data_IF_703939317552
#
_entry.id   IF_703939317552
#
_cell.length_a   1.000
_cell.length_b   1.000
_cell.length_c   1.000
_cell.angle_alpha   90.00
_cell.angle_beta   90.00
_cell.angle_gamma   90.00
#
_symmetry.space_group_name_H-M   'P 1'
#
loop_
_entity.id
_entity.type
_entity.pdbx_description
1 polymer ?
#
# COMPACT_ATOMS: atom_id res chain seq x y z
N UNK A 1 20.54 -17.71 4.60
CA UNK A 1 20.39 -16.18 4.54
C UNK A 1 20.74 -15.11 3.61
N UNK A 2 21.92 -14.94 3.32
CA UNK A 2 22.94 -14.16 2.82
C UNK A 2 23.21 -14.38 1.36
N UNK A 3 22.68 -15.27 1.22
CA UNK A 3 23.40 -15.92 -0.30
C UNK A 3 22.16 -15.17 -1.48
N UNK A 4 20.73 -14.74 -1.45
CA UNK A 4 20.20 -14.47 -1.96
C UNK A 4 20.02 -12.64 -2.47
N UNK A 5 20.82 -12.39 -1.23
CA UNK A 5 21.00 -10.90 -0.79
C UNK A 5 22.11 -10.40 -2.23
N UNK A 6 23.30 -11.00 -2.72
CA UNK A 6 24.39 -10.68 -3.41
C UNK A 6 23.89 -10.49 -4.90
N UNK A 7 22.92 -11.02 -5.62
CA UNK A 7 22.64 -10.71 -6.71
C UNK A 7 21.14 -10.21 -6.65
N UNK A 8 20.56 -9.71 -5.83
CA UNK A 8 19.07 -8.79 -6.13
C UNK A 8 19.72 -7.68 -6.39
N UNK A 9 18.27 -7.46 -7.66
CA UNK A 9 18.57 -5.99 -8.21
C UNK A 9 18.24 -4.72 -7.92
N UNK A 10 17.26 -5.10 -6.50
CA UNK A 10 16.43 -4.45 -5.54
C UNK A 10 17.19 -3.91 -4.71
N UNK A 11 19.31 -4.03 -4.45
CA UNK A 11 19.97 -4.00 -3.45
C UNK A 11 20.99 -3.53 -3.92
N UNK A 12 21.01 -3.19 -5.45
CA UNK A 12 22.19 -2.66 -5.72
C UNK A 12 22.17 -1.44 -6.36
N UNK A 13 22.82 -0.47 -6.62
CA UNK A 13 22.44 0.57 -7.18
C UNK A 13 22.30 0.54 -8.89
N UNK A 14 21.22 1.40 -9.38
CA UNK A 14 20.51 1.73 -10.29
C UNK A 14 21.54 2.34 -11.67
N UNK A 15 22.27 1.67 -12.48
CA UNK A 15 22.94 2.29 -13.33
C UNK A 15 21.91 1.67 -14.47
N UNK A 16 21.76 2.78 -14.54
CA UNK A 16 20.33 2.92 -15.65
C UNK A 16 20.06 3.97 -15.96
N UNK A 17 19.57 4.51 -17.30
CA UNK A 17 19.33 6.01 -17.76
C UNK A 17 18.26 6.82 -17.27
N UNK A 18 18.46 7.78 -16.12
CA UNK A 18 17.69 8.53 -15.11
C UNK A 18 17.90 7.30 -13.30
N UNK A 19 18.64 6.75 -13.71
CA UNK A 19 18.51 6.09 -12.18
C UNK A 19 16.87 4.99 -11.94
N UNK A 20 16.61 4.99 -13.22
CA UNK A 20 14.99 4.04 -13.28
C UNK A 20 15.68 2.91 -13.00
N UNK A 21 14.95 2.15 -12.20
CA UNK A 21 14.24 0.61 -11.61
C UNK A 21 14.91 -0.32 -12.97
N UNK A 22 16.06 -1.28 -12.71
CA UNK A 22 16.10 -2.21 -14.21
C UNK A 22 14.93 -3.11 -14.06
N UNK A 23 13.39 -2.61 -14.30
CA UNK A 23 11.87 -3.24 -14.38
C UNK A 23 12.54 -4.96 -15.21
N UNK A 24 13.47 -5.13 -16.02
CA UNK A 24 13.43 -6.34 -17.13
C UNK A 24 14.12 -7.27 -16.06
N UNK A 25 14.92 -7.02 -14.98
CA UNK A 25 15.46 -7.94 -14.69
C UNK A 25 15.00 -8.30 -12.67
N UNK A 26 14.22 -7.07 -12.49
CA UNK A 26 13.07 -7.68 -11.34
C UNK A 26 12.09 -8.65 -11.29
N UNK A 27 11.97 -9.47 -10.22
CA UNK A 27 11.16 -10.73 -10.20
C UNK A 27 10.72 -10.34 -8.57
N UNK A 28 9.22 -10.86 -8.63
CA UNK A 28 8.47 -11.02 -7.71
C UNK A 28 9.35 -11.21 -5.91
N UNK A 29 10.27 -12.81 -6.73
CA UNK A 29 10.99 -13.10 -5.43
C UNK A 29 12.15 -12.73 -5.01
N UNK A 30 12.11 -11.23 -5.68
CA UNK A 30 13.37 -10.33 -5.16
C UNK A 30 12.76 -9.15 -3.98
N UNK A 31 11.26 -9.00 -3.73
CA UNK A 31 10.66 -8.41 -3.03
C UNK A 31 11.24 -8.71 -1.32
N UNK A 32 10.46 -9.68 -1.09
CA UNK A 32 10.66 -10.42 0.52
C UNK A 32 12.28 -9.70 1.25
N UNK A 33 12.97 -10.49 0.06
CA UNK A 33 14.96 -10.58 0.64
C UNK A 33 15.31 -9.33 0.24
N UNK A 34 14.74 -7.88 -0.27
CA UNK A 34 14.93 -6.68 -0.48
C UNK A 34 14.40 -6.02 0.60
N UNK A 35 13.11 -6.34 1.25
CA UNK A 35 12.65 -5.60 2.58
C UNK A 35 13.28 -6.00 3.48
N UNK A 36 13.33 -7.13 4.07
CA UNK A 36 14.44 -7.82 5.05
C UNK A 36 15.50 -7.15 5.45
N UNK A 37 16.69 -7.03 4.47
CA UNK A 37 17.28 -5.83 4.18
C UNK A 37 16.93 -4.24 4.51
N UNK A 38 16.14 -3.86 3.81
CA UNK A 38 15.98 -2.56 4.31
C UNK A 38 15.31 -2.00 5.20
N UNK A 39 14.69 -2.93 5.67
CA UNK A 39 14.11 -3.05 7.11
C UNK A 39 15.00 -3.01 8.48
N UNK A 40 15.79 -4.04 8.18
CA UNK A 40 17.14 -4.15 9.00
C UNK A 40 17.91 -2.60 8.99
N UNK A 41 18.21 -1.96 8.04
CA UNK A 41 19.51 -0.88 7.76
C UNK A 41 18.52 -0.24 8.71
N UNK A 42 17.16 0.13 7.92
CA UNK A 42 16.27 1.21 8.30
C UNK A 42 16.26 1.35 10.00
N UNK A 43 15.99 0.23 10.67
CA UNK A 43 16.31 -0.07 12.32
C UNK A 43 17.53 0.28 12.97
N UNK A 44 18.54 -0.34 12.32
CA UNK A 44 19.88 0.07 11.96
C UNK A 44 19.69 1.63 12.56
N UNK A 45 19.46 2.34 11.55
CA UNK A 45 19.91 4.19 11.53
C UNK A 45 18.59 4.71 12.33
N UNK A 46 17.88 4.14 12.74
CA UNK A 46 16.73 4.53 13.80
C UNK A 46 17.38 4.48 15.38
N UNK A 47 18.15 3.14 15.55
CA UNK A 47 18.80 2.78 16.72
C UNK A 47 20.20 3.80 17.12
N UNK A 48 20.94 3.98 16.07
CA UNK A 48 21.57 5.13 16.02
C UNK A 48 21.31 6.34 16.22
N UNK A 49 20.57 6.75 15.68
CA UNK A 49 20.15 8.05 16.08
C UNK A 49 18.88 8.38 17.73
N UNK A 50 18.58 7.32 17.53
CA UNK A 50 17.76 7.16 19.16
C UNK A 50 18.80 7.30 20.08
N UNK A 51 20.37 6.66 19.76
CA UNK A 51 21.12 6.21 20.54
C UNK A 51 22.47 7.76 20.71
N UNK A 52 22.42 8.11 19.90
CA UNK A 52 23.33 9.35 19.94
C UNK A 52 23.25 10.03 21.38
N UNK A 53 24.80 10.20 21.72
CA UNK A 53 24.99 10.70 22.70
C UNK A 53 25.10 12.25 23.08
N UNK A 54 25.35 12.69 21.89
CA UNK A 54 25.11 14.30 21.40
C UNK A 54 23.81 14.66 21.63
N UNK A 55 24.10 16.08 22.41
CA UNK A 55 22.40 16.67 22.71
C UNK A 55 21.60 16.75 21.64
N UNK A 56 20.27 16.77 21.23
CA UNK A 56 19.45 16.65 20.72
C UNK A 56 19.37 17.90 19.70
N UNK A 57 19.38 18.06 18.32
CA UNK A 57 19.22 19.01 17.27
C UNK A 57 19.03 18.81 16.23
N UNK A 58 17.89 19.33 15.66
CA UNK A 58 17.38 19.76 14.53
C UNK A 58 18.11 18.60 13.32
N UNK A 59 19.22 18.63 12.84
CA UNK A 59 19.74 18.41 12.16
C UNK A 59 20.73 17.31 12.66
N UNK A 60 20.75 16.83 13.61
CA UNK A 60 21.13 15.00 14.05
C UNK A 60 20.14 14.55 14.56
N UNK A 61 18.80 15.01 14.68
CA UNK A 61 17.37 13.90 15.35
C UNK A 61 16.67 14.36 14.05
N UNK A 62 15.81 15.22 13.68
CA UNK A 62 14.92 15.40 12.74
C UNK A 62 14.98 15.07 11.47
N UNK A 63 16.35 15.93 10.64
CA UNK A 63 16.66 15.62 9.56
C UNK A 63 17.63 14.48 9.17
N UNK A 64 18.11 13.93 10.35
CA UNK A 64 18.55 12.85 10.46
C UNK A 64 17.45 11.39 10.18
N UNK A 65 16.43 11.79 10.99
CA UNK A 65 15.30 10.85 10.96
C UNK A 65 14.51 11.04 9.51
N UNK A 66 14.09 12.00 8.97
CA UNK A 66 13.46 12.38 7.26
C UNK A 66 14.47 11.45 6.66
N UNK A 67 15.87 11.66 6.25
CA UNK A 67 17.11 10.63 5.65
C UNK A 67 16.88 9.30 5.45
N UNK A 68 16.62 9.30 6.53
CA UNK A 68 16.47 7.21 7.12
C UNK A 68 15.78 6.43 6.55
N UNK A 69 16.23 5.61 6.30
CA UNK A 69 15.05 4.49 5.00
C UNK A 69 14.91 4.57 4.03
N UNK A 70 15.97 5.32 3.60
CA UNK A 70 16.16 5.27 1.96
C UNK A 70 15.77 4.18 1.05
N UNK A 71 16.34 3.03 1.48
CA UNK A 71 16.43 1.38 0.95
C UNK A 71 14.75 1.75 1.02
N UNK A 72 14.08 1.37 2.05
CA UNK A 72 12.89 1.00 2.47
C UNK A 72 11.93 1.61 1.71
N UNK A 73 12.33 3.02 1.63
CA UNK A 73 11.10 3.65 0.79
C UNK A 73 11.14 3.50 -1.00
N UNK A 74 12.73 3.43 -1.52
CA UNK A 74 12.66 2.89 -2.77
C UNK A 74 12.33 1.37 -3.37
N UNK A 75 12.66 0.67 -2.26
CA UNK A 75 12.13 -1.12 -2.54
C UNK A 75 10.24 -1.06 -2.18
N UNK A 76 10.00 0.09 -0.99
CA UNK A 76 8.65 0.14 -1.32
C UNK A 76 7.52 1.42 -2.16
N UNK A 77 7.95 1.62 -2.82
CA UNK A 77 8.12 2.80 -3.98
C UNK A 77 7.73 1.97 -5.08
N UNK A 78 8.77 1.07 -5.28
CA UNK A 78 8.52 0.21 -6.89
C UNK A 78 7.48 -1.05 -6.62
N UNK A 79 7.63 -1.49 -5.12
CA UNK A 79 6.76 -2.23 -5.57
C UNK A 79 5.29 -1.88 -5.16
N UNK A 80 4.86 -0.91 -4.36
CA UNK A 80 3.84 -0.40 -4.86
C UNK A 80 3.28 0.28 -6.13
N UNK A 81 4.15 0.99 -6.83
CA UNK A 81 4.11 1.02 -8.37
C UNK A 81 3.72 -0.49 -9.17
N UNK A 82 4.67 -1.55 -9.00
CA UNK A 82 4.17 -2.87 -9.83
C UNK A 82 3.06 -3.24 -9.42
N UNK A 83 2.58 -3.45 -7.79
CA UNK A 83 1.04 -3.76 -7.28
C UNK A 83 0.17 -3.47 -8.39
N UNK A 84 0.32 -1.68 -8.65
CA UNK A 84 -0.84 -0.57 -8.74
C UNK A 84 -1.58 -0.86 -9.95
N UNK A 85 -0.19 -1.20 -10.51
CA UNK A 85 -0.01 -1.09 -12.50
C UNK A 85 -0.34 -2.43 -12.94
N UNK A 86 0.36 -3.34 -12.24
CA UNK A 86 1.22 -4.95 -13.28
C UNK A 86 0.61 -5.74 -12.00
N UNK A 87 -0.11 -5.87 -11.19
CA UNK A 87 -0.21 -6.75 -10.37
C UNK A 87 -0.45 -8.00 -10.96
N UNK A 88 0.52 -9.23 -10.12
CA UNK A 88 0.01 -10.45 -10.18
C UNK A 88 -0.18 -11.50 -9.44
N UNK A 89 -0.31 -12.76 -9.19
CA UNK A 89 -0.58 -13.43 -7.96
C UNK A 89 0.66 -13.84 -7.40
N UNK A 90 1.55 -13.92 -7.84
CA UNK A 90 3.16 -13.73 -7.54
C UNK A 90 3.31 -12.36 -6.46
N UNK A 91 2.96 -11.13 -6.84
CA UNK A 91 3.13 -10.06 -6.12
C UNK A 91 1.95 -9.69 -5.20
N UNK A 92 1.04 -10.15 -5.28
CA UNK A 92 -0.30 -10.37 -4.27
C UNK A 92 0.33 -11.26 -3.17
N UNK A 93 0.82 -12.06 -3.42
CA UNK A 93 0.93 -13.24 -2.40
C UNK A 93 2.55 -12.38 -1.26
N UNK A 94 3.41 -11.39 -2.08
CA UNK A 94 4.28 -11.04 -1.72
C UNK A 94 3.87 -9.43 -0.71
N UNK A 95 2.58 -8.79 -0.92
CA UNK A 95 2.01 -8.02 -0.70
C UNK A 95 1.03 -8.23 0.73
N UNK A 96 0.89 -9.66 0.29
CA UNK A 96 -0.09 -10.46 1.70
C UNK A 96 1.12 -10.70 3.14
N UNK A 97 2.34 -11.26 2.20
CA UNK A 97 3.48 -11.18 3.48
C UNK A 97 3.87 -9.75 4.30
N UNK A 98 4.41 -8.94 3.40
CA UNK A 98 4.48 -7.66 3.95
C UNK A 98 4.22 -6.67 4.09
N UNK A 99 2.72 -6.65 4.22
CA UNK A 99 1.97 -5.87 4.99
C UNK A 99 1.99 -5.97 6.64
N UNK A 100 1.18 -6.82 6.81
CA UNK A 100 1.88 -6.65 8.59
C UNK A 100 3.30 -6.59 8.82
N UNK A 101 4.55 -6.56 8.51
CA UNK A 101 5.66 -6.58 8.53
C UNK A 101 6.05 -5.36 8.51
N UNK A 102 5.87 -4.70 7.33
CA UNK A 102 5.63 -3.28 7.26
C UNK A 102 5.19 -2.36 8.13
N UNK A 103 3.90 -3.19 8.53
CA UNK A 103 2.95 -2.11 9.40
C UNK A 103 3.72 -2.33 11.44
N UNK A 104 4.48 -3.69 11.52
CA UNK A 104 5.07 -4.01 13.03
C UNK A 104 6.00 -3.34 12.64
N UNK A 105 6.55 -2.63 11.57
CA UNK A 105 8.13 -1.80 11.92
C UNK A 105 7.91 -0.38 11.62
N UNK A 106 6.89 -0.10 11.16
CA UNK A 106 6.42 1.24 11.24
C UNK A 106 6.06 1.72 12.58
N UNK A 107 4.88 0.86 13.68
CA UNK A 107 4.90 0.58 15.17
C UNK A 107 6.15 0.71 15.82
N UNK A 108 6.96 -0.11 15.54
CA UNK A 108 8.29 -0.24 16.07
C UNK A 108 9.23 1.17 16.19
N UNK A 109 9.13 1.60 14.68
CA UNK A 109 9.91 3.36 14.80
C UNK A 109 8.65 4.04 15.74
N UNK A 110 8.18 4.41 15.56
CA UNK A 110 7.01 5.49 16.36
C UNK A 110 6.72 4.68 17.73
N UNK A 111 7.20 3.69 18.21
CA UNK A 111 7.13 3.49 19.45
C UNK A 111 8.83 3.85 20.26
N UNK A 112 10.14 3.80 19.21
CA UNK A 112 11.27 3.60 19.77
C UNK A 112 11.41 5.05 20.56
N UNK A 113 11.78 4.56 22.11
CA UNK A 113 11.47 5.33 22.99
C UNK A 113 12.83 6.64 23.15
N UNK A 114 14.65 6.13 22.45
CA UNK A 114 14.94 6.62 21.99
C UNK A 114 15.07 8.24 21.23
N UNK A 115 14.64 7.53 20.10
CA UNK A 115 14.50 8.98 19.23
C UNK A 115 13.22 9.39 19.64
N UNK A 116 12.25 9.18 20.00
CA UNK A 116 10.60 10.15 20.51
C UNK A 116 11.52 10.95 21.65
N UNK A 117 12.16 10.23 22.78
CA UNK A 117 13.02 11.48 23.82
C UNK A 117 13.70 12.25 23.14
N UNK A 118 14.39 12.31 21.99
CA UNK A 118 15.23 13.40 21.09
C UNK A 118 14.22 14.44 20.34
N UNK A 119 13.33 13.38 19.49
CA UNK A 119 11.99 14.22 18.92
C UNK A 119 11.53 15.51 20.28
N UNK A 120 10.81 14.89 21.24
CA UNK A 120 10.06 15.90 22.47
C UNK A 120 11.13 16.75 22.89
N UNK A 121 12.32 16.76 23.31
CA UNK A 121 13.53 17.51 23.89
C UNK A 121 13.29 18.91 23.19
N UNK A 122 13.21 18.31 21.47
CA UNK A 122 13.29 19.50 20.56
C UNK A 122 11.96 20.03 20.56
N UNK A 123 10.61 19.84 20.52
CA UNK A 123 9.98 19.79 20.51
C UNK A 123 9.58 20.80 21.79
N UNK A 124 9.70 20.48 22.90
CA UNK A 124 9.73 20.95 24.25
C UNK A 124 10.42 22.63 24.24
N UNK A 125 11.82 22.73 23.51
CA UNK A 125 12.40 23.80 23.48
C UNK A 125 12.58 24.76 22.16
N UNK A 126 11.12 24.22 21.59
CA UNK A 126 11.26 24.69 20.35
C UNK A 126 11.28 26.40 20.09
N UNK A 127 10.88 27.11 20.90
CA UNK A 127 10.89 28.32 21.27
C UNK A 127 12.05 29.33 21.35
N UNK A 128 13.01 28.16 21.88
CA UNK A 128 14.19 28.54 21.56
C UNK A 128 15.01 28.26 20.45
N UNK A 129 14.99 27.72 20.03
CA UNK A 129 15.53 26.59 19.13
C UNK A 129 15.03 27.89 17.65
N UNK A 130 16.19 28.69 17.38
CA UNK A 130 15.97 29.39 16.37
C UNK A 130 16.12 29.03 14.44
N UNK A 131 14.56 28.12 14.78
CA UNK A 131 14.40 27.35 13.42
C UNK A 131 13.26 28.79 12.58
N UNK A 132 14.05 28.45 11.06
CA UNK A 132 13.24 28.98 10.19
C UNK A 132 11.64 28.27 10.23
N UNK A 133 10.38 29.20 9.94
CA UNK A 133 9.13 28.65 9.91
C UNK A 133 9.02 27.29 9.53
N UNK A 134 10.11 26.46 8.34
CA UNK A 134 9.21 25.58 7.93
C UNK A 134 9.77 23.92 8.80
N UNK A 135 11.63 24.71 9.12
CA UNK A 135 11.97 23.23 9.98
C UNK A 135 10.81 23.09 11.58
N UNK A 136 10.55 24.73 11.34
CA UNK A 136 10.13 24.35 13.19
C UNK A 136 8.45 23.43 12.51
N UNK A 137 7.79 23.81 11.50
CA UNK A 137 6.44 23.45 11.49
C UNK A 137 6.86 21.49 11.19
N UNK A 138 8.07 21.35 10.42
CA UNK A 138 8.45 20.13 10.29
C UNK A 138 8.73 19.16 11.73
N UNK A 139 9.22 19.84 12.84
CA UNK A 139 9.24 19.33 14.16
C UNK A 139 8.01 19.02 14.43
N UNK A 140 7.24 20.05 14.27
CA UNK A 140 5.62 20.16 15.61
C UNK A 140 5.21 19.04 15.15
N UNK A 141 5.00 18.89 13.24
CA UNK A 141 4.41 17.70 12.85
C UNK A 141 4.97 16.43 13.31
N UNK A 142 5.91 15.85 13.23
CA UNK A 142 6.66 14.44 13.37
C UNK A 142 6.29 14.33 14.84
N UNK A 143 6.57 15.50 15.94
CA UNK A 143 5.97 15.31 17.07
C UNK A 143 4.67 14.97 17.50
N UNK A 144 4.12 14.99 16.57
CA UNK A 144 2.36 15.10 16.47
C UNK A 144 2.54 14.07 15.96
N UNK A 145 2.86 13.54 14.94
CA UNK A 145 2.93 12.29 14.12
C UNK A 145 3.02 11.00 15.13
N UNK A 146 4.15 11.36 16.51
CA UNK A 146 4.70 10.24 16.90
C UNK A 146 3.79 9.87 18.29
N UNK A 147 3.08 11.33 18.63
CA UNK A 147 2.19 11.21 19.55
C UNK A 147 0.81 10.27 18.60
N UNK A 148 0.54 10.18 18.01
CA UNK A 148 -0.88 10.08 17.38
C UNK A 148 -0.77 8.26 17.12
N UNK A 149 0.43 8.37 16.95
CA UNK A 149 0.79 6.61 16.36
C UNK A 149 1.11 5.94 17.90
N UNK A 150 0.89 6.51 18.80
CA UNK A 150 1.12 5.90 19.84
C UNK A 150 2.73 5.81 20.93
N UNK A 151 3.33 6.92 20.79
CA UNK A 151 5.02 7.02 20.83
C UNK A 151 4.58 7.18 22.73
N UNK A 152 3.34 7.56 23.16
CA UNK A 152 3.20 7.40 24.37
C UNK A 152 2.53 6.78 25.14
N UNK A 153 2.15 5.29 24.35
CA UNK A 153 1.71 4.17 24.56
C UNK A 153 2.95 3.18 25.86
N UNK A 154 2.66 2.65 26.54
CA UNK A 154 3.51 2.06 27.24
C UNK A 154 3.21 0.86 27.83
N UNK A 155 3.75 -0.33 28.63
CA UNK A 155 3.84 -1.49 28.74
C UNK A 155 2.76 -2.41 28.21
N UNK A 156 1.95 -3.35 28.34
CA UNK A 156 1.34 -4.34 27.38
C UNK A 156 -0.03 -3.61 26.84
N UNK A 157 0.07 -2.40 26.74
CA UNK A 157 -0.61 -1.68 25.83
C UNK A 157 -0.34 -1.84 24.25
N UNK A 158 0.77 -0.80 24.76
CA UNK A 158 2.03 -0.99 23.24
C UNK A 158 2.38 -2.46 22.62
N UNK A 159 2.17 -3.67 23.06
CA UNK A 159 2.49 -4.30 22.39
C UNK A 159 1.28 -4.90 21.89
N UNK A 160 -0.21 -4.43 21.85
CA UNK A 160 -1.24 -4.99 21.53
C UNK A 160 -1.61 -3.78 20.75
N UNK A 161 -1.20 -2.63 20.87
CA UNK A 161 -1.21 -1.72 19.73
C UNK A 161 -0.63 -2.52 18.36
N UNK A 162 0.41 -3.02 18.66
CA UNK A 162 1.01 -2.91 17.54
C UNK A 162 0.59 -4.86 16.59
N UNK A 163 0.07 -5.16 17.69
CA UNK A 163 -0.39 -6.32 16.76
C UNK A 163 -2.02 -5.89 16.39
N UNK A 164 -2.43 -4.77 17.18
CA UNK A 164 -3.61 -4.02 15.86
C UNK A 164 -3.37 -3.54 14.96
N UNK A 165 -2.37 -2.76 15.05
CA UNK A 165 -1.71 -2.11 13.85
C UNK A 165 -1.52 -3.44 12.02
N UNK A 166 -0.86 -4.22 13.01
CA UNK A 166 -0.57 -5.41 11.96
C UNK A 166 -1.39 -6.02 11.50
N UNK A 167 -2.55 -6.34 12.06
CA UNK A 167 -3.75 -7.21 12.16
C UNK A 167 -4.74 -6.23 10.83
N UNK A 168 -4.37 -5.24 11.18
CA UNK A 168 -5.19 -4.03 10.29
C UNK A 168 -4.88 -3.84 8.79
N UNK A 169 -3.44 -4.22 8.89
CA UNK A 169 -2.66 -3.91 8.13
C UNK A 169 -2.82 -5.25 6.82
N UNK A 170 -2.85 -6.25 6.91
CA UNK A 170 -3.41 -7.74 6.44
C UNK A 170 -4.40 -7.85 5.93
N UNK A 171 -5.58 -7.46 7.14
CA UNK A 171 -6.96 -6.97 6.87
C UNK A 171 -7.47 -6.08 5.86
N UNK A 172 -6.80 -4.96 5.56
CA UNK A 172 -6.69 -3.95 4.76
C UNK A 172 -6.36 -4.64 3.44
N UNK A 173 -5.15 -4.94 3.07
CA UNK A 173 -4.55 -5.85 2.05
C UNK A 173 -5.36 -6.56 1.42
N UNK A 174 -5.93 -7.81 2.42
CA UNK A 174 -7.01 -8.88 1.91
C UNK A 174 -8.10 -8.14 1.37
N UNK A 175 -8.67 -7.31 2.00
CA UNK A 175 -9.92 -6.56 1.49
C UNK A 175 -9.59 -5.83 0.06
N UNK A 176 -8.70 -5.61 0.01
CA UNK A 176 -8.48 -4.77 -1.41
C UNK A 176 -8.38 -5.56 -2.44
N UNK A 177 -7.52 -6.97 -2.47
CA UNK A 177 -7.27 -8.11 -3.18
C UNK A 177 -8.36 -8.71 -3.46
N UNK A 178 -9.37 -9.28 -2.37
CA UNK A 178 -10.83 -9.75 -2.81
C UNK A 178 -11.36 -8.54 -3.45
N UNK A 179 -11.36 -7.34 -3.39
CA UNK A 179 -12.48 -6.49 -4.58
C UNK A 179 -11.87 -6.49 -6.11
N UNK A 180 -10.67 -7.21 -5.82
CA UNK A 180 -9.61 -6.92 -6.98
C UNK A 180 -10.20 -8.38 -7.76
N UNK A 181 -10.30 -9.39 -6.92
CA UNK A 181 -10.68 -10.74 -7.70
C UNK A 181 -12.21 -10.90 -8.04
N UNK A 182 -12.95 -10.37 -7.36
CA UNK A 182 -14.53 -10.09 -8.23
C UNK A 182 -14.34 -9.09 -9.27
N UNK A 183 -13.62 -7.98 -9.15
CA UNK A 183 -13.29 -7.45 -10.08
C UNK A 183 -12.88 -8.26 -11.44
N UNK A 184 -11.85 -8.57 -11.50
CA UNK A 184 -10.91 -9.63 -12.63
C UNK A 184 -11.94 -10.80 -12.76
N UNK A 185 -12.87 -11.40 -11.79
CA UNK A 185 -13.96 -12.59 -12.63
C UNK A 185 -14.89 -12.43 -13.06
N UNK A 186 -15.64 -11.38 -13.10
CA UNK A 186 -16.43 -10.60 -13.81
C UNK A 186 -16.70 -10.48 -15.23
N UNK A 187 -17.50 -10.97 -15.67
CA UNK A 187 -18.16 -11.01 -17.25
C UNK A 187 -19.57 -10.82 -17.69
N UNK A 188 -19.39 -9.55 -18.26
CA UNK A 188 -21.37 -9.44 -19.22
C UNK A 188 -20.86 -9.59 -20.48
N UNK A 189 -20.70 -11.20 -20.94
CA UNK A 189 -20.99 -11.41 -22.60
C UNK A 189 -21.61 -10.66 -23.20
N UNK A 190 -21.22 -9.56 -24.47
CA UNK A 190 -22.32 -9.53 -25.26
C UNK A 190 -22.35 -9.91 -26.80
N UNK A 191 -23.65 -10.66 -26.81
CA UNK A 191 -23.61 -11.95 -27.98
C UNK A 191 -24.03 -11.09 -29.41
N UNK A 192 -25.60 -10.12 -29.26
CA UNK A 192 -26.06 -9.88 -30.22
C UNK A 192 -26.14 -8.11 -30.36
N UNK A 193 -26.31 -8.30 -31.36
CA UNK A 193 -26.18 -6.21 -32.09
C UNK A 193 -26.79 -5.65 -31.33
N UNK A 194 -28.21 -6.14 -31.02
CA UNK A 194 -29.20 -5.85 -29.99
C UNK A 194 -28.72 -5.26 -28.57
N UNK A 195 -27.63 -6.11 -27.92
CA UNK A 195 -27.19 -6.00 -26.96
C UNK A 195 -25.94 -4.44 -26.54
N UNK A 196 -25.83 -4.37 -28.21
CA UNK A 196 -24.33 -3.46 -27.91
C UNK A 196 -25.60 -2.16 -28.53
N UNK A 197 -26.85 -2.06 -28.42
CA UNK A 197 -27.56 -0.74 -28.69
C UNK A 197 -26.97 0.56 -27.51
N UNK A 198 -26.55 1.69 -28.49
CA UNK A 198 -26.35 2.74 -27.76
C UNK A 198 -24.66 3.16 -27.34
N UNK A 199 -23.98 1.65 -27.77
CA UNK A 199 -22.46 1.66 -27.30
C UNK A 199 -21.82 2.47 -28.76
N UNK A 200 -20.54 3.23 -28.31
CA UNK A 200 -19.92 4.37 -29.08
C UNK A 200 -18.96 3.30 -29.57
N UNK A 201 -18.38 3.32 -30.74
CA UNK A 201 -17.13 2.63 -31.30
C UNK A 201 -16.23 1.79 -30.53
N UNK A 202 -15.82 3.21 -29.96
CA UNK A 202 -14.75 2.54 -28.78
C UNK A 202 -14.89 2.03 -27.64
N UNK A 203 -16.62 1.99 -27.07
CA UNK A 203 -16.94 1.29 -26.55
C UNK A 203 -16.50 -0.58 -27.01
N UNK A 204 -17.27 -0.45 -27.90
CA UNK A 204 -17.58 -2.12 -28.63
C UNK A 204 -16.21 -2.22 -29.25
N UNK A 205 -15.63 -1.24 -29.59
CA UNK A 205 -13.90 -1.81 -29.49
C UNK A 205 -13.09 -2.81 -28.46
N UNK A 206 -13.29 -2.15 -27.41
CA UNK A 206 -12.72 -2.02 -26.12
C UNK A 206 -13.39 -3.73 -25.54
N UNK A 207 -14.86 -3.62 -25.91
CA UNK A 207 -15.76 -5.01 -25.14
C UNK A 207 -15.08 -6.26 -25.89
N UNK A 208 -14.82 -5.73 -27.58
CA UNK A 208 -14.23 -7.01 -28.62
C UNK A 208 -12.98 -7.19 -28.17
N UNK A 209 -12.21 -6.92 -27.95
CA UNK A 209 -10.79 -6.86 -27.16
C UNK A 209 -10.66 -7.66 -25.72
N UNK A 210 -11.90 -7.13 -25.17
CA UNK A 210 -11.66 -8.01 -23.79
C UNK A 210 -12.13 -9.18 -23.77
N UNK A 211 -13.05 -9.72 -25.26
CA UNK A 211 -13.39 -10.90 -25.31
C UNK A 211 -12.47 -11.46 -25.71
N UNK A 212 -11.89 -11.12 -26.98
CA UNK A 212 -10.30 -11.92 -27.25
C UNK A 212 -9.39 -12.24 -26.68
N UNK A 213 -9.15 -11.19 -25.48
CA UNK A 213 -8.04 -11.53 -24.59
C UNK A 213 -8.62 -12.81 -23.72
N UNK A 214 -10.20 -12.91 -23.44
CA UNK A 214 -10.43 -14.37 -22.89
C UNK A 214 -10.76 -15.47 -23.22
N UNK A 215 -10.52 -15.46 -25.00
CA UNK A 215 -10.88 -16.88 -25.67
C UNK A 215 -12.43 -16.75 -25.49
N UNK A 216 -13.35 -15.42 -25.50
CA UNK A 216 -14.82 -15.72 -25.10
C UNK A 216 -15.22 -14.73 -26.53
N UNK A 217 -15.86 -15.93 -27.25
CA UNK A 217 -16.82 -15.41 -28.41
C UNK A 217 -18.06 -13.96 -28.04
N UNK A 218 -17.68 -13.09 -28.89
CA UNK A 218 -18.67 -11.98 -28.11
C UNK A 218 -17.79 -10.50 -27.49
N UNK A 219 -18.59 -9.99 -27.40
CA UNK A 219 -18.15 -8.78 -26.75
C UNK A 219 -18.39 -9.43 -25.28
N UNK A 220 -17.38 -8.46 -24.46
CA UNK A 220 -17.19 -8.83 -23.05
C UNK A 220 -16.90 -7.27 -22.33
N UNK A 221 -17.96 -6.91 -21.13
CA UNK A 221 -17.82 -5.93 -20.26
C UNK A 221 -17.36 -6.42 -19.23
N UNK A 222 -16.14 -6.08 -18.62
CA UNK A 222 -15.41 -6.24 -17.43
C UNK A 222 -16.70 -4.89 -16.07
N UNK A 223 -15.82 -5.22 -15.15
CA UNK A 223 -15.90 -4.18 -14.00
C UNK A 223 -14.95 -3.19 -13.80
N UNK A 224 -13.83 -3.49 -14.34
CA UNK A 224 -13.02 -2.31 -14.71
C UNK A 224 -13.43 -0.49 -14.94
N UNK A 225 -13.03 0.25 -14.08
CA UNK A 225 -13.37 1.32 -14.67
C UNK A 225 -13.91 1.73 -15.85
N UNK A 226 -12.99 1.64 -16.76
CA UNK A 226 -12.91 1.85 -18.14
C UNK A 226 -13.99 1.47 -19.19
N UNK A 227 -14.29 -0.27 -18.60
CA UNK A 227 -15.44 -0.75 -19.13
C UNK A 227 -16.55 -0.19 -18.36
N UNK A 228 -17.16 -0.69 -17.33
CA UNK A 228 -18.00 -0.67 -16.72
C UNK A 228 -18.53 0.63 -16.99
N UNK A 229 -17.79 1.71 -16.44
CA UNK A 229 -18.17 3.41 -17.03
C UNK A 229 -18.83 3.65 -18.00
N UNK A 230 -18.43 3.76 -19.21
CA UNK A 230 -18.48 3.72 -20.62
C UNK A 230 -20.12 3.04 -20.66
N UNK A 231 -20.21 2.16 -20.49
CA UNK A 231 -21.50 1.00 -20.35
C UNK A 231 -22.71 1.70 -20.12
N UNK A 232 -22.59 1.86 -18.66
CA UNK A 232 -23.21 2.46 -17.64
C UNK A 232 -24.12 3.69 -18.60
N UNK A 233 -23.27 4.28 -19.07
CA UNK A 233 -23.60 6.03 -19.79
C UNK A 233 -24.31 5.43 -21.30
N UNK A 234 -23.75 4.97 -21.62
CA UNK A 234 -24.55 5.02 -23.48
C UNK A 234 -24.84 3.64 -23.19
N UNK A 235 -24.87 2.71 -22.93
CA UNK A 235 -26.16 1.38 -23.36
C UNK A 235 -27.48 1.74 -23.52
N UNK A 236 -28.32 1.32 -24.54
CA UNK A 236 -29.03 1.66 -24.31
C UNK A 236 -30.88 0.29 -23.50
N UNK A 237 -29.36 -0.47 -23.02
CA UNK A 237 -29.91 -1.68 -22.62
C UNK A 237 -29.95 -1.78 -21.25
N UNK A 238 -31.07 -1.03 -20.29
CA UNK A 238 -31.28 -0.77 -19.17
C UNK A 238 -31.40 -1.81 -18.06
N UNK A 239 -31.80 -3.55 -18.42
CA UNK A 239 -31.80 -4.96 -17.91
C UNK A 239 -29.87 -4.88 -17.91
N UNK A 240 -29.35 -4.48 -18.96
CA UNK A 240 -27.96 -5.12 -19.08
C UNK A 240 -27.28 -4.31 -18.35
N UNK A 241 -27.55 -2.84 -18.34
CA UNK A 241 -27.20 -1.76 -17.41
C UNK A 241 -27.10 -1.92 -15.88
N UNK A 242 -28.70 -2.49 -15.47
CA UNK A 242 -28.75 -3.30 -13.89
C UNK A 242 -27.78 -4.30 -13.40
N UNK A 243 -27.33 -5.18 -14.67
CA UNK A 243 -26.79 -6.52 -14.16
C UNK A 243 -25.36 -5.71 -13.88
N UNK A 244 -24.47 -4.79 -14.38
CA UNK A 244 -23.15 -4.87 -14.52
C UNK A 244 -23.28 -3.46 -13.05
N UNK A 245 -24.15 -2.72 -13.14
CA UNK A 245 -24.31 -2.27 -12.11
C UNK A 245 -24.12 -2.50 -10.77
N UNK A 246 -25.00 -3.53 -10.43
CA UNK A 246 -25.21 -4.15 -9.49
C UNK A 246 -23.96 -5.01 -9.33
N UNK A 247 -23.21 -5.62 -9.80
CA UNK A 247 -21.86 -6.67 -10.15
C UNK A 247 -21.34 -5.48 -9.16
N UNK A 248 -21.18 -4.18 -10.08
CA UNK A 248 -19.85 -3.40 -9.76
C UNK A 248 -19.75 -2.75 -8.03
N UNK A 249 -21.07 -2.89 -7.89
CA UNK A 249 -20.96 -1.89 -6.33
C UNK A 249 -21.14 -2.93 -5.34
N UNK A 250 -21.55 -4.05 -5.92
CA UNK A 250 -21.30 -5.14 -4.48
C UNK A 250 -20.51 -6.36 -4.89
N UNK A 251 -19.10 -5.74 -5.69
CA UNK A 251 -17.57 -6.28 -5.02
C UNK A 251 -17.11 -6.28 -3.95
N UNK A 252 -16.91 -7.74 -3.44
CA UNK A 252 -16.57 -8.08 -1.95
C UNK A 252 -17.99 -8.30 -0.73
N UNK A 253 -19.00 -8.36 -1.95
CA UNK A 253 -20.04 -8.69 -0.85
C UNK A 253 -20.77 -9.74 -0.87
N UNK A 254 -20.03 -10.91 -1.88
CA UNK A 254 -20.57 -12.04 -2.62
C UNK A 254 -20.67 -13.20 -1.24
N UNK A 255 -21.37 -14.46 -1.08
CA UNK A 255 -21.00 -14.71 -0.33
C UNK A 255 -19.65 -15.60 -1.13
N UNK A 256 -18.88 -16.46 -0.39
CA UNK A 256 -17.38 -16.87 -0.92
C UNK A 256 -16.43 -16.66 -0.50
N UNK A 257 -15.10 -17.12 -1.30
CA UNK A 257 -13.84 -16.37 -0.68
C UNK A 257 -13.59 -15.05 -0.34
N UNK A 258 -13.84 -14.54 -1.32
CA UNK A 258 -13.87 -12.86 -1.01
C UNK A 258 -14.69 -12.30 -0.72
N UNK A 259 -15.91 -12.78 0.33
CA UNK A 259 -16.15 -11.71 0.71
C UNK A 259 -15.51 -10.92 2.16
N UNK A 260 -15.92 -9.38 1.70
CA UNK A 260 -15.04 -8.81 2.46
C UNK A 260 -16.25 -7.77 4.06
N UNK A 261 -17.36 -8.96 4.28
CA UNK A 261 -18.41 -8.16 5.04
C UNK A 261 -17.06 -8.69 6.45
N UNK A 262 -16.76 -9.93 6.63
CA UNK A 262 -16.52 -10.54 8.02
C UNK A 262 -15.25 -9.67 8.34
N UNK A 263 -14.41 -9.24 7.09
CA UNK A 263 -13.46 -8.17 7.33
C UNK A 263 -13.51 -7.41 8.08
N UNK A 264 -14.61 -6.47 6.92
CA UNK A 264 -15.07 -5.08 7.74
C UNK A 264 -15.29 -4.99 8.62
N UNK A 265 -16.15 -5.89 9.81
CA UNK A 265 -16.29 -5.92 10.86
C UNK A 265 -15.19 -5.92 11.88
N UNK A 266 -14.22 -6.52 11.49
CA UNK A 266 -13.03 -7.02 12.56
C UNK A 266 -12.01 -6.02 12.47
N UNK A 267 -12.52 -4.98 11.11
CA UNK A 267 -11.11 -3.85 10.90
C UNK A 267 -12.20 -2.70 11.73
N UNK A 268 -13.08 -2.56 11.65
CA UNK A 268 -14.35 -1.75 12.59
C UNK A 268 -14.01 -1.62 13.73
N UNK A 269 -13.84 -2.95 14.57
CA UNK A 269 -14.08 -3.78 15.89
C UNK A 269 -12.25 -3.10 16.16
N UNK A 270 -10.73 -3.40 15.31
CA UNK A 270 -9.94 -3.53 15.62
C UNK A 270 -9.41 -1.30 15.69
N UNK A 271 -10.17 -0.19 14.76
CA UNK A 271 -10.53 0.86 14.82
C UNK A 271 -10.82 1.42 16.30
N UNK A 272 -11.74 0.25 16.13
CA UNK A 272 -12.63 1.01 17.79
C UNK A 272 -11.49 0.85 18.80
N UNK A 273 -11.07 -0.41 19.20
CA UNK A 273 -9.87 -0.64 20.08
C UNK A 273 -8.43 0.13 20.07
N UNK A 274 -7.98 0.61 19.01
CA UNK A 274 -7.55 1.82 18.15
C UNK A 274 -7.76 3.09 19.02
N UNK A 275 -8.85 3.52 18.86
CA UNK A 275 -9.30 5.00 19.20
C UNK A 275 -9.05 4.94 21.02
#
# INVERSE_FOLDING_TARGET
MHEHAAGNPLLQPWDTPYGLPPFTAIRPEHFVPAFDVAIAEHRAEIDAIGADPAPPTFANTVAAFDRSGRRLADVGRLFGNLTSSETSPALQAVEMEMAPRLAGHDSWIFMHRGLFARISALFENRARLELDPEPRRVLERIHSDFVRAGARIVGADQARYAVVMERLAELTTQFGQNVLADESSYRLVLRDESELAGLPEFVRAAARQAGIERGIDGCVITLSRSHVVPFLTFSDRRDLRERAYRAWISRGEHEGPHDNRPIAREILALRREQA
#
